data_IF_876779284392
#
_entry.id   IF_876779284392
#
_cell.length_a   1.000
_cell.length_b   1.000
_cell.length_c   1.000
_cell.angle_alpha   90.00
_cell.angle_beta   90.00
_cell.angle_gamma   90.00
#
_symmetry.space_group_name_H-M   'P 1'
#
loop_
_entity.id
_entity.type
_entity.pdbx_description
1 polymer ?
#
# COMPACT_ATOMS: atom_id res chain seq x y z
N UNK A 1 12.23 -30.97 -0.59
CA UNK A 1 11.58 -30.21 0.04
C UNK A 1 11.78 -28.48 0.39
N UNK A 2 13.59 -28.85 -0.53
CA UNK A 2 14.02 -27.71 -0.16
C UNK A 2 13.54 -26.71 -1.13
N UNK A 3 12.68 -26.52 -1.70
CA UNK A 3 12.42 -25.79 -3.24
C UNK A 3 11.43 -24.35 -2.71
N UNK A 4 10.98 -24.39 -2.02
CA UNK A 4 10.30 -23.17 -1.45
C UNK A 4 10.65 -21.63 -0.49
N UNK A 5 11.96 -21.85 -0.17
CA UNK A 5 12.80 -21.01 0.49
C UNK A 5 13.15 -20.39 -0.91
N UNK A 6 14.13 -21.24 -2.09
CA UNK A 6 14.54 -20.11 -2.84
C UNK A 6 13.73 -19.31 -4.34
N UNK A 7 12.39 -19.63 -4.15
CA UNK A 7 11.98 -18.77 -4.66
C UNK A 7 11.35 -19.74 -6.31
N UNK A 8 10.60 -18.98 -7.48
CA UNK A 8 10.63 -19.51 -8.34
C UNK A 8 11.56 -19.82 -9.45
N UNK A 9 11.19 -19.68 -10.40
CA UNK A 9 12.39 -20.47 -11.69
C UNK A 9 13.11 -19.24 -11.88
N UNK A 10 14.31 -18.93 -12.89
CA UNK A 10 15.06 -17.59 -13.30
C UNK A 10 13.72 -16.72 -14.07
N UNK A 11 12.80 -17.71 -14.75
CA UNK A 11 11.90 -17.07 -16.25
C UNK A 11 10.95 -16.53 -15.14
N UNK A 12 10.23 -16.88 -14.48
CA UNK A 12 9.05 -16.28 -13.38
C UNK A 12 10.12 -15.13 -12.46
N UNK A 13 11.38 -14.92 -12.33
CA UNK A 13 11.92 -14.16 -11.33
C UNK A 13 12.09 -12.46 -12.56
N UNK A 14 12.46 -12.92 -13.49
CA UNK A 14 12.78 -11.72 -14.48
C UNK A 14 11.30 -11.43 -14.92
N UNK A 15 10.63 -12.20 -15.30
CA UNK A 15 9.55 -11.74 -15.56
C UNK A 15 8.57 -10.84 -14.94
N UNK A 16 8.63 -11.47 -13.23
CA UNK A 16 8.04 -10.66 -12.10
C UNK A 16 8.91 -9.35 -11.33
N UNK A 17 10.14 -9.49 -12.15
CA UNK A 17 10.47 -8.15 -11.51
C UNK A 17 10.63 -6.74 -12.87
N UNK A 18 9.98 -7.60 -13.54
CA UNK A 18 9.49 -5.87 -14.58
C UNK A 18 8.20 -5.73 -14.53
N UNK A 19 7.16 -6.98 -14.44
CA UNK A 19 5.58 -6.59 -13.83
C UNK A 19 5.22 -5.77 -12.99
N UNK A 20 6.05 -5.91 -11.81
CA UNK A 20 6.37 -5.44 -10.44
C UNK A 20 6.15 -4.10 -10.55
N UNK A 21 7.22 -3.74 -11.66
CA UNK A 21 7.58 -2.30 -12.05
C UNK A 21 6.25 -1.41 -12.65
N UNK A 22 5.75 -2.25 -13.69
CA UNK A 22 4.16 -2.16 -13.76
C UNK A 22 3.40 -1.39 -12.67
N UNK A 23 3.09 -2.49 -12.04
CA UNK A 23 2.18 -2.50 -10.73
C UNK A 23 2.84 -1.57 -9.93
N UNK A 24 3.45 -1.42 -9.71
CA UNK A 24 4.62 -0.20 -8.56
C UNK A 24 4.12 1.41 -9.24
N UNK A 25 4.03 1.32 -10.40
CA UNK A 25 3.65 2.65 -11.67
C UNK A 25 2.07 2.95 -11.06
N UNK A 26 1.26 1.95 -11.93
CA UNK A 26 -0.09 2.14 -12.04
C UNK A 26 -0.42 2.38 -10.40
N UNK A 27 -0.28 1.50 -9.69
CA UNK A 27 -0.76 1.87 -8.06
C UNK A 27 -0.77 2.91 -7.46
N UNK A 28 1.03 3.67 -8.17
CA UNK A 28 0.94 5.26 -7.47
C UNK A 28 0.35 5.88 -8.25
N UNK A 29 -0.56 5.89 -9.38
CA UNK A 29 -1.13 6.53 -10.22
C UNK A 29 -2.34 6.39 -10.17
N UNK A 30 -3.37 4.90 -9.85
CA UNK A 30 -4.13 5.22 -8.75
C UNK A 30 -4.51 5.88 -7.61
N UNK A 31 -3.12 6.06 -6.30
CA UNK A 31 -3.57 6.87 -5.50
C UNK A 31 -3.36 8.30 -5.84
N UNK A 32 -2.69 8.71 -6.47
CA UNK A 32 -2.25 10.12 -6.76
C UNK A 32 -3.79 10.60 -7.56
N UNK A 33 -3.69 9.77 -8.85
CA UNK A 33 -5.22 10.48 -9.32
C UNK A 33 -6.87 9.54 -8.42
N UNK A 34 -6.87 9.34 -7.66
CA UNK A 34 -7.84 8.54 -6.75
C UNK A 34 -9.34 8.93 -6.79
N UNK A 35 -8.94 10.31 -6.90
CA UNK A 35 -10.63 10.93 -6.95
C UNK A 35 -10.84 11.58 -8.15
N UNK A 36 -10.37 10.77 -8.92
CA UNK A 36 -10.79 10.77 -10.87
C UNK A 36 -10.79 9.48 -11.32
N UNK A 37 -10.65 8.01 -10.79
CA UNK A 37 -10.08 6.83 -10.60
C UNK A 37 -11.33 6.24 -9.89
N UNK A 38 -11.76 4.88 -10.07
CA UNK A 38 -12.39 4.40 -9.55
C UNK A 38 -11.94 3.12 -8.54
N UNK A 39 -12.06 3.22 -7.15
CA UNK A 39 -11.32 2.34 -6.37
C UNK A 39 -10.22 3.23 -5.44
N UNK A 40 -9.72 4.90 -5.84
CA UNK A 40 -9.36 5.46 -4.70
C UNK A 40 -7.99 5.41 -4.41
N UNK A 41 -7.84 5.62 -2.92
CA UNK A 41 -6.50 5.37 -1.85
C UNK A 41 -6.54 3.85 -1.83
N UNK A 42 -7.60 3.40 -1.58
CA UNK A 42 -8.25 2.22 -1.24
C UNK A 42 -7.63 1.37 -2.48
N UNK A 43 -8.05 1.69 -3.62
CA UNK A 43 -7.54 0.27 -4.70
C UNK A 43 -6.29 0.64 -5.17
N UNK A 44 -6.00 1.53 -5.11
CA UNK A 44 -4.61 2.15 -5.38
C UNK A 44 -3.76 1.29 -4.04
N UNK A 45 -3.93 1.33 -3.07
CA UNK A 45 -3.21 0.56 -1.83
C UNK A 45 -2.98 -0.89 -2.01
N UNK A 46 -4.08 -1.29 -2.53
CA UNK A 46 -4.24 -3.08 -2.85
C UNK A 46 -3.34 -3.00 -3.86
N UNK A 47 -3.53 -2.49 -4.84
CA UNK A 47 -2.96 -2.97 -6.06
C UNK A 47 -1.30 -2.46 -5.99
N UNK A 48 -0.55 -1.61 -4.82
CA UNK A 48 0.44 -1.36 -4.53
C UNK A 48 0.74 -2.73 -3.57
N UNK A 49 0.44 -3.09 -2.57
CA UNK A 49 0.57 -4.46 -1.70
C UNK A 49 0.47 -5.57 -3.14
N UNK A 50 -0.20 -5.75 -3.80
CA UNK A 50 -0.01 -6.42 -4.36
C UNK A 50 1.44 -6.31 -5.37
N UNK A 51 2.37 -5.52 -5.80
CA UNK A 51 3.25 -5.58 -6.20
C UNK A 51 4.69 -6.29 -5.33
N UNK A 52 4.26 -6.19 -3.94
CA UNK A 52 5.11 -6.63 -2.60
C UNK A 52 4.67 -8.15 -2.60
N UNK A 53 3.67 -8.51 -2.63
CA UNK A 53 3.03 -9.74 -2.91
C UNK A 53 3.71 -10.77 -3.97
N UNK A 54 3.45 -9.95 -4.57
CA UNK A 54 4.82 -10.74 -6.39
C UNK A 54 5.94 -10.92 -6.20
N UNK A 55 6.45 -10.04 -5.43
CA UNK A 55 7.54 -10.28 -4.87
C UNK A 55 8.21 -11.70 -4.23
N UNK A 56 7.14 -11.50 -2.71
CA UNK A 56 7.36 -12.93 -2.27
C UNK A 56 7.40 -14.04 -3.24
N UNK A 57 6.13 -14.29 -3.83
CA UNK A 57 5.73 -15.33 -4.50
C UNK A 57 6.95 -15.77 -5.44
N UNK A 58 7.37 -14.80 -6.34
CA UNK A 58 8.48 -14.96 -7.32
C UNK A 58 10.18 -15.30 -6.50
N UNK A 59 10.40 -14.20 -5.45
CA UNK A 59 11.89 -14.64 -4.96
C UNK A 59 11.70 -15.07 -3.41
N UNK A 60 10.87 -15.41 -2.99
CA UNK A 60 10.70 -16.45 -1.62
C UNK A 60 10.66 -15.17 -0.44
N UNK A 61 10.42 -15.95 0.63
CA UNK A 61 9.86 -15.11 1.74
C UNK A 61 11.06 -13.98 2.16
N UNK A 62 12.40 -14.54 2.05
CA UNK A 62 13.28 -13.96 2.70
C UNK A 62 13.56 -12.29 1.86
N UNK A 63 13.40 -12.52 0.36
CA UNK A 63 13.56 -11.54 -0.35
C UNK A 63 12.64 -10.19 0.07
N UNK A 64 11.38 -10.73 0.12
CA UNK A 64 10.02 -10.18 0.45
C UNK A 64 10.42 -9.45 1.92
N UNK A 65 11.12 -9.79 2.82
CA UNK A 65 11.01 -9.32 4.35
C UNK A 65 12.72 -8.25 4.38
N UNK A 66 13.45 -8.98 3.02
CA UNK A 66 14.90 -7.71 2.70
C UNK A 66 14.22 -6.76 2.24
N UNK A 67 13.21 -6.53 1.38
CA UNK A 67 12.96 -5.44 1.05
C UNK A 67 11.71 -5.14 1.77
N UNK A 68 11.31 -5.22 2.28
CA UNK A 68 10.05 -4.55 3.71
C UNK A 68 9.80 -5.30 4.34
N UNK A 69 10.72 -4.95 5.14
CA UNK A 69 10.89 -5.85 7.12
C UNK A 69 9.29 -5.72 7.71
N UNK A 70 9.02 -6.59 8.27
CA UNK A 70 7.45 -6.74 8.96
C UNK A 70 7.56 -4.93 9.81
N UNK A 71 8.93 -4.77 10.54
CA UNK A 71 8.88 -3.92 11.64
C UNK A 71 8.48 -2.51 10.92
N UNK A 72 9.03 -2.39 9.62
CA UNK A 72 8.31 -1.12 8.73
C UNK A 72 7.18 -1.48 8.30
N UNK A 73 6.60 -2.36 7.21
CA UNK A 73 5.66 -2.61 7.35
C UNK A 73 4.38 -2.32 8.30
N UNK A 74 4.56 -2.81 9.58
CA UNK A 74 3.96 -2.16 10.79
C UNK A 74 3.31 -0.91 11.03
N UNK A 75 4.86 0.07 11.10
CA UNK A 75 5.34 1.48 11.05
C UNK A 75 4.24 2.33 10.26
N UNK A 76 4.37 1.91 8.86
CA UNK A 76 3.84 2.50 7.75
C UNK A 76 2.30 2.09 8.08
N UNK A 77 1.95 0.96 8.10
CA UNK A 77 0.43 1.08 8.54
C UNK A 77 -0.09 1.89 9.36
N UNK A 78 0.87 2.13 10.99
CA UNK A 78 0.41 3.13 11.45
C UNK A 78 0.37 4.60 10.95
N UNK A 79 1.46 5.11 10.77
CA UNK A 79 1.93 6.05 10.15
C UNK A 79 0.63 6.69 9.13
N UNK A 80 -0.07 5.63 7.89
CA UNK A 80 -1.07 5.94 7.22
C UNK A 80 -2.29 6.12 7.94
N UNK A 81 -2.38 5.53 9.14
CA UNK A 81 -3.60 5.66 10.23
C UNK A 81 -3.70 7.28 10.80
N UNK A 82 -2.42 7.43 11.28
CA UNK A 82 -2.27 8.50 11.81
C UNK A 82 -2.45 9.83 11.01
N UNK A 83 -1.57 9.48 10.07
CA UNK A 83 -1.80 10.53 8.95
C UNK A 83 -3.41 10.93 8.52
N UNK A 84 -4.27 9.72 8.38
CA UNK A 84 -5.99 10.15 7.57
C UNK A 84 -6.57 10.53 9.15
N UNK A 85 -6.01 11.02 10.12
CA UNK A 85 -6.74 11.02 11.35
C UNK A 85 -5.90 12.87 11.40
N UNK A 86 -4.74 12.51 11.08
CA UNK A 86 -4.71 14.38 11.40
C UNK A 86 -5.41 15.25 10.04
N UNK A 87 -5.15 14.66 9.16
CA UNK A 87 -6.36 15.08 8.39
C UNK A 87 -7.66 15.66 8.26
N UNK A 88 -8.42 14.20 8.90
CA UNK A 88 -9.40 14.65 9.34
C UNK A 88 -9.89 15.62 9.96
N UNK A 89 -8.15 15.58 11.50
CA UNK A 89 -8.84 16.79 12.59
C UNK A 89 -8.52 18.01 11.90
N UNK A 90 -7.78 18.82 11.21
CA UNK A 90 -7.40 19.41 10.77
C UNK A 90 -8.33 20.27 9.78
N UNK A 91 -9.35 19.29 8.96
CA UNK A 91 -10.66 19.70 8.49
C UNK A 91 -11.36 20.03 9.51
N UNK A 92 -11.35 19.76 10.97
CA UNK A 92 -12.01 20.46 11.82
C UNK A 92 -12.07 22.43 12.46
N UNK A 93 -10.71 22.11 12.42
CA UNK A 93 -9.77 23.65 12.78
C UNK A 93 -9.75 24.38 11.68
N UNK A 94 -9.41 24.01 10.72
CA UNK A 94 -9.64 24.68 9.52
C UNK A 94 -10.63 25.41 8.92
N UNK A 95 -11.74 24.58 9.21
CA UNK A 95 -13.33 25.26 8.80
C UNK A 95 -13.96 25.96 9.99
N UNK A 96 -14.26 27.26 9.34
CA UNK A 96 -14.86 28.07 10.62
C UNK A 96 -16.21 27.51 11.51
N UNK A 97 -17.10 26.35 11.22
CA UNK A 97 -17.98 25.76 11.47
C UNK A 97 -17.44 24.28 12.54
N UNK A 98 -16.75 24.50 12.67
CA UNK A 98 -16.24 22.78 13.81
C UNK A 98 -16.66 21.71 13.24
N UNK A 99 -17.00 21.88 11.85
CA UNK A 99 -17.34 20.31 11.42
C UNK A 99 -16.05 19.44 10.80
N UNK A 100 -16.41 17.77 11.30
CA UNK A 100 -15.15 17.35 10.95
C UNK A 100 -15.26 16.85 9.53
N UNK A 101 -14.16 16.69 8.65
CA UNK A 101 -13.70 16.15 7.03
C UNK A 101 -13.91 17.66 6.17
N UNK A 102 -13.94 18.58 6.92
CA UNK A 102 -14.10 20.13 5.96
C UNK A 102 -12.85 19.97 5.16
N UNK A 103 -13.34 20.20 3.82
CA UNK A 103 -11.88 20.85 2.89
C UNK A 103 -10.79 22.45 3.26
N UNK A 104 -10.40 22.06 3.54
CA UNK A 104 -9.28 22.97 4.27
C UNK A 104 -8.23 23.66 2.69
N UNK A 105 -8.24 22.61 1.95
CA UNK A 105 -7.37 23.13 1.05
C UNK A 105 -8.12 23.61 -0.55
N UNK A 106 -7.74 24.60 -0.78
CA UNK A 106 -8.71 25.03 -1.68
C UNK A 106 -8.47 24.51 -3.06
N UNK A 107 -9.39 24.42 -3.56
CA UNK A 107 -9.70 23.42 -5.13
C UNK A 107 -8.61 24.55 -6.16
N UNK A 108 -7.92 24.23 -6.90
CA UNK A 108 -7.26 24.08 -8.51
C UNK A 108 -8.02 24.00 -9.11
N UNK A 109 -8.40 24.90 -10.20
CA UNK A 109 -9.02 24.67 -11.44
C UNK A 109 -9.95 23.67 -11.38
N UNK A 110 -11.57 24.22 -10.58
CA UNK A 110 -12.24 23.23 -10.34
C UNK A 110 -13.12 22.89 -11.71
N UNK A 111 -12.95 22.26 -12.18
CA UNK A 111 -13.20 21.73 -13.45
C UNK A 111 -12.51 21.04 -14.64
N UNK A 112 -11.67 21.30 -14.56
CA UNK A 112 -9.86 21.23 -15.52
C UNK A 112 -10.03 19.34 -14.73
N UNK A 113 -10.12 18.88 -15.89
CA UNK A 113 -9.51 17.23 -16.04
C UNK A 113 -8.25 17.20 -15.98
N UNK A 114 -7.97 16.15 -15.11
CA UNK A 114 -6.26 16.07 -14.74
C UNK A 114 -5.57 16.41 -13.70
N UNK A 115 -5.70 17.50 -12.87
CA UNK A 115 -5.42 18.35 -11.95
C UNK A 115 -5.14 17.59 -10.90
N UNK A 116 -4.23 17.51 -10.37
CA UNK A 116 -4.10 16.68 -8.86
C UNK A 116 -4.87 17.39 -7.57
N UNK A 117 -4.69 18.18 -7.70
CA UNK A 117 -5.47 19.26 -6.47
C UNK A 117 -6.78 19.66 -7.14
N UNK A 118 -7.44 19.00 -7.73
CA UNK A 118 -8.49 19.55 -8.56
C UNK A 118 -9.74 19.15 -7.03
N UNK A 119 -9.83 18.25 -6.24
CA UNK A 119 -10.56 17.44 -5.26
C UNK A 119 -9.90 18.39 -3.91
N UNK A 120 -9.02 19.10 -3.55
CA UNK A 120 -8.49 19.56 -2.50
C UNK A 120 -7.77 18.66 -1.33
N UNK A 121 -8.18 18.47 -0.35
CA UNK A 121 -6.96 17.39 0.34
C UNK A 121 -7.96 16.34 0.41
N UNK A 122 -8.51 15.48 -1.25
CA UNK A 122 -8.73 14.36 -0.73
C UNK A 122 -7.51 13.21 -1.73
N UNK A 123 -6.76 14.03 -2.43
CA UNK A 123 -5.49 13.37 -2.80
C UNK A 123 -4.47 13.11 -1.44
N UNK A 124 -4.78 13.75 -0.72
CA UNK A 124 -3.80 13.65 0.62
C UNK A 124 -4.09 12.12 1.49
N UNK A 125 -5.42 12.52 1.39
CA UNK A 125 -6.38 11.71 2.12
C UNK A 125 -6.02 10.27 1.50
N UNK A 126 -6.14 9.97 0.22
CA UNK A 126 -6.25 8.90 -0.40
C UNK A 126 -4.61 8.53 -0.24
N UNK A 127 -3.73 8.80 -0.37
CA UNK A 127 -2.20 8.65 0.12
C UNK A 127 -2.11 7.96 1.32
N UNK A 128 -2.70 8.66 2.60
CA UNK A 128 -2.54 8.07 3.72
C UNK A 128 -3.53 6.81 3.77
N UNK A 129 -4.24 6.77 3.42
CA UNK A 129 -5.51 5.84 3.04
C UNK A 129 -4.57 4.55 2.08
N UNK A 130 -3.83 4.45 0.92
CA UNK A 130 -2.81 3.76 0.57
C UNK A 130 -1.77 3.08 1.16
N UNK A 131 -1.57 3.91 1.78
CA UNK A 131 0.05 3.32 2.26
C UNK A 131 -0.84 2.62 3.54
N UNK A 132 -2.05 3.02 4.39
CA UNK A 132 -2.59 2.05 5.60
C UNK A 132 -2.70 0.59 4.64
N UNK A 133 -3.33 1.02 3.62
CA UNK A 133 -4.10 -0.86 3.01
C UNK A 133 -3.13 -1.08 2.50
N UNK A 134 -2.18 -0.81 1.42
CA UNK A 134 -0.67 -1.65 1.47
C UNK A 134 0.11 -2.29 2.22
N UNK A 135 0.19 -1.54 3.70
CA UNK A 135 0.99 -2.15 4.36
C UNK A 135 0.35 -3.36 5.53
N UNK A 136 -1.01 -2.78 5.41
CA UNK A 136 -1.65 -3.88 6.38
C UNK A 136 -2.05 -5.34 5.53
N UNK A 137 -2.02 -5.28 4.24
CA UNK A 137 -2.54 -6.26 3.48
C UNK A 137 -1.07 -6.98 3.44
N UNK A 138 0.18 -6.83 3.24
CA UNK A 138 1.52 -6.83 3.01
C UNK A 138 1.55 -7.95 4.44
N UNK A 139 1.30 -7.30 5.19
CA UNK A 139 1.41 -7.86 6.78
C UNK A 139 0.88 -8.72 6.87
N UNK A 140 -0.75 -9.19 6.70
CA UNK A 140 -1.20 -10.16 6.49
C UNK A 140 -1.17 -11.29 5.66
N UNK A 141 -0.34 -11.29 4.25
CA UNK A 141 0.03 -12.21 3.74
C UNK A 141 1.20 -12.84 3.68
N UNK A 142 1.90 -11.77 4.59
CA UNK A 142 3.36 -12.70 5.41
C UNK A 142 2.87 -13.12 6.40
N UNK A 143 2.21 -13.23 7.17
CA UNK A 143 1.70 -13.87 8.50
C UNK A 143 1.30 -15.36 8.06
N UNK A 144 0.41 -15.20 6.91
CA UNK A 144 -0.12 -16.49 6.30
C UNK A 144 1.16 -17.07 5.50
N UNK A 145 1.92 -16.18 5.06
CA UNK A 145 3.40 -17.29 4.97
C UNK A 145 4.07 -17.99 5.95
N UNK A 146 4.37 -16.81 6.48
CA UNK A 146 4.97 -17.72 8.28
C UNK A 146 4.39 -18.84 8.51
N UNK A 147 2.73 -18.39 9.22
CA UNK A 147 2.29 -19.53 9.27
C UNK A 147 1.70 -21.04 8.89
N UNK A 148 2.05 -20.88 7.58
CA UNK A 148 2.04 -22.00 6.01
C UNK A 148 3.60 -22.77 6.62
N UNK A 149 4.50 -21.86 6.86
CA UNK A 149 5.85 -22.37 6.84
C UNK A 149 6.11 -23.16 8.31
N UNK A 150 5.66 -22.61 9.35
CA UNK A 150 5.45 -23.25 10.62
C UNK A 150 4.40 -24.57 10.76
N UNK A 151 3.71 -24.66 9.84
CA UNK A 151 3.02 -25.81 9.96
C UNK A 151 3.39 -26.83 9.02
N UNK A 152 4.61 -26.68 8.09
CA UNK A 152 4.77 -27.58 7.12
C UNK A 152 6.01 -28.36 7.46
N UNK A 153 6.57 -27.72 8.64
CA UNK A 153 7.95 -28.59 9.12
C UNK A 153 7.97 -27.93 10.43
N UNK A 154 7.13 -28.84 11.63
CA UNK A 154 7.29 -29.04 12.71
C UNK A 154 8.25 -30.35 13.18
N UNK A 155 9.30 -29.32 13.67
CA UNK A 155 10.50 -29.55 14.19
C UNK A 155 11.77 -28.75 14.04
N UNK A 156 11.73 -27.86 13.18
CA UNK A 156 13.22 -27.23 13.32
C UNK A 156 13.33 -26.03 13.83
N UNK A 157 12.51 -25.76 15.07
CA UNK A 157 12.94 -24.84 16.35
C UNK A 157 13.70 -25.44 16.98
N UNK A 158 14.84 -25.72 16.96
CA UNK A 158 15.85 -25.72 18.43
C UNK A 158 17.40 -25.19 17.96
#
# INVERSE_FOLDING_TARGET
MDDMTKGMTPIVKAVSGWVKGFILVFGIYLVLFGHLTPGGGFGGGVVLAMAFVLLVLAFGKEEGLKRLPMNVAAELDSVGALMFLVIAILGMFAGLGGSFFINFIAKANPGEPFTLLSAGFIPLANIAIALKVASSLFVVFMMLVLLRVAYAEPGKES
#
